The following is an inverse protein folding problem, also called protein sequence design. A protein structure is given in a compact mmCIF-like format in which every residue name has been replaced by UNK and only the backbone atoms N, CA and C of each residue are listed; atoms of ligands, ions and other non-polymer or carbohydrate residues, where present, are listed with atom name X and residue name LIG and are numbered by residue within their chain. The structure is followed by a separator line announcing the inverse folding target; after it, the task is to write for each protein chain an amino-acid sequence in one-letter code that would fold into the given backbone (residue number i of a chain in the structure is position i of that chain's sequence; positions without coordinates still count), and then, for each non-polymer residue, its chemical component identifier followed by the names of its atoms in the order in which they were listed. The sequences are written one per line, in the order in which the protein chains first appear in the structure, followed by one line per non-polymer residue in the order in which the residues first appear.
data_IF_986214776097
#
_entry.id   IF_986214776097
#
_cell.length_a   1.000
_cell.length_b   1.000
_cell.length_c   1.000
_cell.angle_alpha   90.00
_cell.angle_beta   90.00
_cell.angle_gamma   90.00
#
_symmetry.space_group_name_H-M   'P 1'
#
loop_
_entity.id
_entity.type
_entity.pdbx_description
1 polymer ?
#
# COMPACT_ATOMS: atom_id res chain seq x y z
N UNK A 1 -3.01 -26.76 -15.48
CA UNK A 1 -1.97 -26.29 -14.73
C UNK A 1 -3.19 -25.12 -15.01
N UNK A 2 -3.38 -25.00 -13.37
CA UNK A 2 -4.86 -23.66 -12.97
C UNK A 2 -4.66 -22.70 -13.54
N UNK A 3 -4.91 -21.54 -14.24
CA UNK A 3 -4.46 -20.16 -14.61
C UNK A 3 -5.02 -19.63 -13.27
N UNK A 4 -4.35 -19.26 -11.96
CA UNK A 4 -4.89 -18.74 -10.80
C UNK A 4 -3.35 -16.82 -10.71
N UNK A 5 -3.18 -16.50 -12.25
CA UNK A 5 -2.18 -15.71 -12.24
C UNK A 5 -3.05 -14.42 -12.18
N UNK A 6 -3.25 -13.73 -10.95
CA UNK A 6 -4.01 -12.07 -11.12
C UNK A 6 -3.85 -11.22 -11.90
N UNK A 7 -2.08 -11.65 -12.84
CA UNK A 7 -1.61 -10.35 -14.12
C UNK A 7 -2.35 -10.73 -15.48
N UNK A 8 -3.54 -12.27 -15.43
CA UNK A 8 -3.63 -12.58 -16.68
C UNK A 8 -4.68 -11.85 -17.51
N UNK A 9 -5.65 -11.44 -16.49
CA UNK A 9 -6.97 -11.00 -17.42
C UNK A 9 -6.42 -9.20 -17.55
N UNK A 10 -5.46 -8.50 -16.79
CA UNK A 10 -4.73 -7.29 -17.02
C UNK A 10 -3.70 -7.55 -17.70
N UNK A 11 -3.31 -8.86 -18.37
CA UNK A 11 -2.02 -8.52 -19.90
C UNK A 11 -2.93 -8.74 -20.87
N UNK A 12 -3.54 -9.48 -20.71
CA UNK A 12 -4.64 -10.10 -21.92
C UNK A 12 -5.51 -9.07 -22.50
N UNK A 13 -5.55 -7.95 -21.67
CA UNK A 13 -6.48 -6.49 -22.27
C UNK A 13 -5.51 -5.40 -22.98
N UNK A 14 -4.43 -5.04 -22.02
CA UNK A 14 -3.41 -4.19 -22.56
C UNK A 14 -1.84 -5.13 -22.56
N UNK A 15 -0.65 -4.55 -23.10
CA UNK A 15 0.29 -5.14 -23.08
C UNK A 15 1.25 -4.51 -21.98
N UNK A 16 0.65 -3.65 -20.78
CA UNK A 16 1.25 -3.13 -19.92
C UNK A 16 -0.12 -3.11 -18.58
N UNK A 17 0.80 -2.89 -17.39
CA UNK A 17 -0.56 -2.39 -16.38
C UNK A 17 0.67 -1.22 -15.72
N UNK A 18 -0.16 -0.46 -15.41
CA UNK A 18 0.24 0.57 -14.73
C UNK A 18 0.23 0.59 -12.74
N UNK A 19 0.99 0.33 -12.21
CA UNK A 19 1.42 0.40 -10.91
C UNK A 19 1.45 1.51 -10.32
N UNK A 20 1.10 1.85 -9.07
CA UNK A 20 0.84 3.30 -8.08
C UNK A 20 2.34 3.39 -8.08
N UNK A 21 2.41 5.12 -7.57
CA UNK A 21 3.59 5.50 -7.06
C UNK A 21 3.71 5.44 -5.55
N UNK A 22 5.05 6.45 -5.61
CA UNK A 22 5.11 6.53 -3.48
C UNK A 22 3.99 7.50 -2.84
N UNK A 23 3.95 6.92 -1.74
CA UNK A 23 2.83 6.94 -1.31
C UNK A 23 3.08 8.41 0.12
N UNK A 24 4.51 8.10 0.05
CA UNK A 24 5.10 9.74 1.32
C UNK A 24 4.75 10.93 0.70
N UNK A 25 5.05 10.87 -0.71
CA UNK A 25 4.83 12.04 -1.65
C UNK A 25 4.00 13.04 -1.33
N UNK A 26 2.46 12.21 -1.26
CA UNK A 26 1.42 12.38 -1.37
C UNK A 26 0.71 12.88 0.08
N UNK A 27 1.12 11.85 1.24
CA UNK A 27 0.87 11.98 2.32
C UNK A 27 1.47 13.29 2.83
N UNK A 28 2.83 13.54 2.66
CA UNK A 28 3.42 15.10 2.57
C UNK A 28 2.73 16.46 2.21
N UNK A 29 2.18 16.26 0.94
CA UNK A 29 1.15 17.00 0.54
C UNK A 29 0.11 16.90 1.09
N UNK A 30 -0.36 16.16 1.94
CA UNK A 30 -1.52 16.24 2.92
C UNK A 30 -1.83 16.61 4.15
N UNK A 31 0.17 17.42 4.36
CA UNK A 31 -0.01 17.58 5.68
C UNK A 31 0.77 16.21 6.84
N UNK A 32 0.56 15.13 6.28
CA UNK A 32 1.87 13.89 7.27
C UNK A 32 2.84 14.39 7.38
N UNK A 33 3.56 14.89 8.75
CA UNK A 33 5.04 14.66 8.78
C UNK A 33 5.46 13.00 8.92
N UNK A 34 6.49 13.12 8.20
CA UNK A 34 6.70 11.54 8.13
C UNK A 34 8.28 11.73 8.31
N UNK A 35 8.80 12.45 9.42
CA UNK A 35 10.17 12.18 10.28
C UNK A 35 10.09 11.60 11.00
N UNK A 36 9.87 10.00 10.53
CA UNK A 36 9.95 8.92 11.60
C UNK A 36 10.34 7.82 10.22
N UNK A 37 11.41 7.17 10.98
CA UNK A 37 11.66 5.72 10.24
C UNK A 37 10.51 4.77 9.95
N UNK A 38 9.78 4.69 10.66
CA UNK A 38 8.71 3.82 10.91
C UNK A 38 7.28 5.03 10.42
N UNK A 39 7.10 6.06 9.40
CA UNK A 39 6.58 6.77 9.08
C UNK A 39 5.16 6.20 8.83
N UNK A 40 5.16 4.14 7.88
CA UNK A 40 4.12 4.07 7.03
C UNK A 40 3.22 3.57 8.35
N UNK A 41 4.00 2.74 9.47
CA UNK A 41 3.58 2.45 10.70
C UNK A 41 2.47 3.44 11.39
N UNK A 42 3.17 4.65 11.40
CA UNK A 42 2.35 5.47 12.22
C UNK A 42 1.31 6.01 11.27
N UNK A 43 1.18 6.51 9.95
CA UNK A 43 0.29 6.78 9.18
C UNK A 43 -1.12 5.94 9.31
N UNK A 44 -0.56 4.22 9.13
CA UNK A 44 -1.74 3.38 9.38
C UNK A 44 -2.40 3.26 10.67
N UNK A 45 -1.94 4.04 12.13
CA UNK A 45 -2.67 4.11 13.05
C UNK A 45 -3.66 5.61 13.07
N UNK A 46 -2.27 6.53 12.97
CA UNK A 46 -3.48 8.30 13.17
C UNK A 46 -4.17 8.50 12.33
N UNK A 47 -3.69 8.17 10.89
CA UNK A 47 -4.35 9.04 9.60
C UNK A 47 -4.75 7.75 8.65
N UNK A 48 -5.13 6.48 8.86
CA UNK A 48 -5.75 5.56 8.00
C UNK A 48 -6.49 5.99 6.50
N UNK A 49 -7.14 6.90 6.81
CA UNK A 49 -8.29 7.73 6.03
C UNK A 49 -6.90 8.41 4.85
N UNK A 50 -6.38 8.84 5.20
CA UNK A 50 -5.39 9.34 4.27
C UNK A 50 -4.58 8.42 3.13
N UNK A 51 -4.13 7.43 3.57
CA UNK A 51 -3.10 6.46 2.87
C UNK A 51 -4.63 5.45 2.07
N UNK A 52 -6.22 5.43 1.63
CA UNK A 52 -7.30 5.25 1.52
C UNK A 52 -7.54 6.15 0.54
N UNK A 53 -7.18 7.41 0.65
CA UNK A 53 -7.16 8.63 -0.44
C UNK A 53 -5.96 8.72 -1.19
N UNK A 54 -5.08 8.40 -1.06
CA UNK A 54 -3.85 8.33 -1.82
C UNK A 54 -4.00 7.19 -2.79
N UNK A 55 -4.50 6.04 -2.25
CA UNK A 55 -4.74 4.92 -3.08
C UNK A 55 -5.70 5.14 -4.31
N UNK A 56 -7.11 5.86 -3.84
CA UNK A 56 -8.26 6.31 -4.96
C UNK A 56 -7.54 7.47 -5.74
N UNK A 57 -6.80 7.97 -5.32
CA UNK A 57 -6.32 8.92 -6.34
C UNK A 57 -4.92 8.53 -6.86
N UNK A 58 -4.36 7.66 -6.62
CA UNK A 58 -3.60 6.54 -7.84
C UNK A 58 -4.57 6.20 -9.17
N UNK A 59 -5.86 5.33 -7.98
CA UNK A 59 -6.42 4.30 -9.05
C UNK A 59 -7.26 5.77 -10.19
N UNK A 60 -7.33 6.80 -9.52
CA UNK A 60 -8.15 8.14 -10.62
C UNK A 60 -7.02 8.38 -11.57
N UNK A 61 -5.83 8.15 -11.37
CA UNK A 61 -4.81 8.72 -12.33
C UNK A 61 -4.39 7.40 -13.43
N UNK A 62 -5.11 6.31 -13.51
CA UNK A 62 -5.07 5.09 -13.94
C UNK A 62 -4.27 4.29 -13.90
N UNK A 63 -3.97 4.01 -12.02
CA UNK A 63 -3.07 2.65 -11.86
C UNK A 63 -3.81 1.93 -12.01
N UNK A 64 -3.66 0.53 -12.18
CA UNK A 64 -4.23 -0.75 -12.07
C UNK A 64 -3.51 -1.58 -10.89
N UNK A 65 -3.00 -1.20 -10.04
CA UNK A 65 -2.69 -1.97 -8.84
C UNK A 65 -2.01 -1.40 -8.07
N UNK A 66 -3.02 -1.04 -6.50
CA UNK A 66 -2.26 -0.56 -5.70
C UNK A 66 -1.15 -1.23 -5.01
N UNK A 67 -0.01 -0.73 -4.14
CA UNK A 67 0.56 -1.36 -3.44
C UNK A 67 0.86 -0.55 -2.07
N UNK A 68 0.05 -1.49 -0.88
CA UNK A 68 0.15 -1.52 0.25
C UNK A 68 0.96 -0.59 1.03
N UNK A 69 0.22 0.10 2.07
CA UNK A 69 1.46 0.93 2.99
C UNK A 69 2.26 0.01 3.82
N UNK A 70 2.74 -1.49 3.63
CA UNK A 70 2.87 -1.92 4.25
C UNK A 70 4.73 -2.77 4.42
N UNK A 71 5.60 -1.36 3.46
CA UNK A 71 6.87 -1.96 2.90
C UNK A 71 7.94 -1.82 4.56
N UNK A 72 7.80 -1.22 5.52
CA UNK A 72 8.05 -1.26 6.66
C UNK A 72 6.93 -1.55 7.95
N UNK A 73 6.33 -2.06 7.79
CA UNK A 73 5.30 -2.56 8.64
C UNK A 73 5.46 -3.98 9.14
N UNK A 74 6.47 -4.32 9.85
CA UNK A 74 6.80 -5.66 10.44
C UNK A 74 6.60 -5.75 11.88
N UNK A 75 6.27 -6.39 12.42
CA UNK A 75 6.29 -7.09 14.06
C UNK A 75 7.12 -6.30 14.45
N UNK A 76 9.19 -6.39 14.62
CA UNK A 76 9.62 -6.11 14.87
C UNK A 76 9.64 -4.52 14.93
N UNK A 77 9.46 -3.92 13.77
CA UNK A 77 9.69 -2.08 13.80
C UNK A 77 8.18 -1.93 14.72
N UNK A 78 7.34 -2.24 14.97
CA UNK A 78 6.07 -2.24 15.54
C UNK A 78 5.83 -2.22 16.99
N UNK A 79 7.27 -3.26 17.17
CA UNK A 79 7.54 -3.23 19.03
C UNK A 79 8.18 -2.09 19.36
N UNK A 80 8.69 -1.87 18.30
CA UNK A 80 9.35 -0.15 19.29
C UNK A 80 8.54 0.85 19.29
N UNK A 81 7.48 0.49 18.99
CA UNK A 81 6.04 1.20 19.22
C UNK A 81 4.99 1.20 20.29
N UNK A 82 5.26 -0.37 20.85
CA UNK A 82 5.19 -0.55 22.04
C UNK A 82 3.81 -1.65 21.43
N UNK A 83 3.68 -2.20 19.79
CA UNK A 83 2.66 -3.02 19.95
C UNK A 83 3.47 -4.48 19.89
N UNK A 84 2.26 -5.39 19.97
CA UNK A 84 2.43 -6.87 20.15
C UNK A 84 2.11 -7.30 18.55
N UNK A 85 2.72 -8.51 18.93
CA UNK A 85 2.37 -9.12 16.76
C UNK A 85 1.45 -9.02 16.20
N UNK A 86 0.35 -9.51 17.16
CA UNK A 86 -1.53 -9.73 16.47
C UNK A 86 -1.86 -8.26 16.26
N UNK A 87 -1.20 -7.11 16.75
CA UNK A 87 -1.31 -5.44 16.32
C UNK A 87 -1.14 -5.35 15.15
N UNK A 88 0.54 -5.60 15.29
CA UNK A 88 1.32 -6.15 14.23
C UNK A 88 0.69 -6.32 12.84
N UNK A 89 -0.06 -7.34 12.79
CA UNK A 89 -0.08 -7.93 12.04
C UNK A 89 -1.86 -7.76 11.57
N UNK A 90 -2.55 -6.96 12.67
CA UNK A 90 -3.71 -6.60 12.50
C UNK A 90 -3.55 -4.94 11.41
N UNK A 91 -2.70 -4.54 11.68
CA UNK A 91 -2.18 -2.88 11.08
C UNK A 91 -2.00 -3.20 9.66
N UNK A 92 -1.11 -4.49 9.52
CA UNK A 92 -0.66 -5.09 8.20
C UNK A 92 -1.77 -5.34 7.58
N UNK A 93 -2.84 -6.18 8.00
CA UNK A 93 -4.11 -6.11 6.89
C UNK A 93 -4.86 -4.98 7.13
N UNK A 94 -5.23 -4.07 7.91
CA UNK A 94 -5.15 -2.65 7.88
C UNK A 94 -5.13 -2.04 6.36
N UNK A 95 -3.52 -2.27 6.39
CA UNK A 95 -3.34 -1.87 5.09
C UNK A 95 -4.06 -1.89 3.80
N UNK A 96 -4.27 -3.52 3.92
CA UNK A 96 -4.75 -4.14 2.59
C UNK A 96 -6.07 -3.50 2.21
N UNK A 97 -6.79 -3.64 3.19
CA UNK A 97 -8.22 -3.07 3.79
C UNK A 97 -8.82 -1.96 2.94
N UNK A 98 -7.34 -1.28 3.32
CA UNK A 98 -7.63 0.43 3.05
C UNK A 98 -7.51 0.62 1.09
N UNK A 99 -6.33 -0.27 0.90
CA UNK A 99 -6.84 -0.11 -0.70
C UNK A 99 -7.70 -0.86 -1.33
N UNK A 100 -8.22 -2.44 -0.61
CA UNK A 100 -9.48 -2.95 -1.08
C UNK A 100 -10.59 -1.15 -1.12
N UNK A 101 -10.75 -0.65 -0.24
CA UNK A 101 -11.72 0.35 0.00
C UNK A 101 -11.44 1.42 -0.91
N UNK A 102 -10.63 1.54 -1.57
CA UNK A 102 -10.12 2.39 -2.57
C UNK A 102 -10.63 1.68 -3.86
N UNK A 103 -9.93 0.99 -3.94
CA UNK A 103 -10.50 -0.19 -5.27
C UNK A 103 -12.45 -0.10 -5.66
N UNK A 104 -12.91 -0.25 -3.94
CA UNK A 104 -14.15 -0.23 -4.36
C UNK A 104 -14.77 1.18 -4.14
N UNK A 105 -13.98 2.19 -3.72
CA UNK A 105 -14.84 3.72 -4.18
C UNK A 105 -14.53 3.75 -5.48
N UNK A 106 -13.23 3.75 -6.01
CA UNK A 106 -12.78 3.87 -7.66
C UNK A 106 -13.94 2.72 -8.87
N UNK A 107 -14.23 1.85 -8.33
CA UNK A 107 -15.33 1.21 -8.76
C UNK A 107 -16.28 1.46 -8.63
N UNK A 108 -17.03 1.93 -8.23
CA UNK A 108 -18.63 2.96 -7.64
C UNK A 108 -18.47 3.92 -8.78
N UNK A 109 -17.22 5.14 -8.68
CA UNK A 109 -16.34 6.05 -9.37
C UNK A 109 -16.81 5.96 -11.16
N UNK A 110 -16.14 4.37 -11.48
CA UNK A 110 -16.19 4.23 -13.02
C UNK A 110 -16.44 2.31 -12.68
N UNK A 111 -17.52 1.90 -13.46
CA UNK A 111 -17.69 1.20 -13.33
C UNK A 111 -17.43 0.16 -14.89
N UNK A 112 -16.61 0.93 -15.48
CA UNK A 112 -15.92 0.52 -16.59
C UNK A 112 -14.10 0.25 -16.33
N UNK A 113 -14.11 0.50 -15.61
CA UNK A 113 -12.24 0.84 -15.28
C UNK A 113 -11.78 -0.74 -15.70
N UNK A 114 -12.44 -1.57 -15.28
CA UNK A 114 -11.92 -3.25 -15.77
C UNK A 114 -11.18 -3.62 -14.49
N UNK A 115 -10.43 -5.21 -14.13
CA UNK A 115 -9.48 -5.73 -13.48
C UNK A 115 -8.89 -4.18 -12.88
N UNK A 116 -8.77 -4.37 -11.53
CA UNK A 116 -7.89 -3.62 -10.46
C UNK A 116 -7.54 -4.78 -9.54
N UNK A 117 -6.46 -4.53 -9.24
CA UNK A 117 -5.48 -5.34 -8.28
C UNK A 117 -4.58 -4.77 -6.52
N UNK A 118 -4.61 -5.73 -5.80
CA UNK A 118 -3.74 -4.65 -4.68
C UNK A 118 -2.89 -6.00 -4.22
N UNK A 119 -1.59 -5.42 -4.36
CA UNK A 119 0.00 -5.86 -4.36
C UNK A 119 0.42 -5.71 -2.53
N UNK A 120 0.15 -6.83 -1.89
CA UNK A 120 0.75 -6.61 -0.26
C UNK A 120 2.61 -6.22 -0.64
N UNK A 121 2.84 -4.79 -0.19
CA UNK A 121 3.99 -4.75 -0.04
C UNK A 121 4.93 -5.25 1.10
N UNK A 122 6.12 -5.86 0.81
CA UNK A 122 6.93 -6.66 1.30
C UNK A 122 8.38 -6.47 1.01
N UNK A 123 8.54 -5.24 2.12
CA UNK A 123 10.20 -4.85 2.26
C UNK A 123 11.53 -5.47 2.66
N UNK A 124 12.22 -5.31 2.04
CA UNK A 124 13.60 -5.96 2.53
C UNK A 124 14.15 -6.04 4.14
N UNK A 125 14.83 -6.68 5.00
CA UNK A 125 15.06 -6.62 6.09
C UNK A 125 15.97 -5.07 6.25
N UNK A 126 16.55 -4.92 5.71
CA UNK A 126 17.26 -3.38 4.98
C UNK A 126 16.47 -2.50 5.60
N UNK A 127 15.16 -2.13 5.03
CA UNK A 127 14.09 -0.99 5.39
C UNK A 127 13.51 -1.11 6.81
N UNK A 128 13.22 -2.52 7.49
CA UNK A 128 13.56 -2.58 9.10
C UNK A 128 14.65 -1.41 9.72
N UNK A 129 15.84 -2.56 9.24
CA UNK A 129 17.19 -1.87 10.11
C UNK A 129 16.96 0.15 9.85
N UNK A 130 16.72 0.78 9.03
CA UNK A 130 16.57 1.66 8.81
C UNK A 130 18.05 3.15 8.59
N UNK A 131 18.99 1.79 8.08
CA UNK A 131 20.44 2.27 7.73
C UNK A 131 20.16 2.33 6.41
N UNK A 132 20.00 2.71 5.38
CA UNK A 132 20.14 2.24 4.28
C UNK A 132 20.37 0.84 3.74
N UNK A 133 20.48 0.16 4.06
CA UNK A 133 20.63 -1.30 3.78
C UNK A 133 19.38 -1.96 2.82
N UNK A 134 18.61 -1.07 2.29
CA UNK A 134 17.80 -2.11 1.56
C UNK A 134 19.03 -1.73 -0.19
N UNK A 135 19.62 -0.67 -0.13
CA UNK A 135 20.51 -0.41 -1.09
C UNK A 135 21.56 -1.32 -1.38
N UNK A 136 22.19 -2.33 -0.29
CA UNK A 136 24.18 -2.51 -0.37
C UNK A 136 23.71 -3.81 0.20
#
# INVERSE_FOLDING_TARGET
MSQNNPLTALLDAKPFILLDGAMATELEARGCNLADSLWSAKVLVDNPELIREVHLDYFRAGAQVAITASYQATPAGFAARGLDEAQSKALIGKSVELARKAREAYLAENPQAGALLVAGSVGPYGAFLADGSEYR
#
